data_IF_431225065464
#
_entry.id   IF_431225065464
#
_cell.length_a   1.000
_cell.length_b   1.000
_cell.length_c   1.000
_cell.angle_alpha   90.00
_cell.angle_beta   90.00
_cell.angle_gamma   90.00
#
_symmetry.space_group_name_H-M   'P 1'
#
loop_
_entity.id
_entity.type
_entity.pdbx_description
1 polymer ?
#
# COMPACT_ATOMS: atom_id res chain seq x y z
N UNK A 1 8.23 -4.51 -13.96
CA UNK A 1 6.76 -4.50 -13.12
C UNK A 1 5.99 -5.14 -12.18
N UNK A 2 5.56 -4.89 -11.40
CA UNK A 2 4.40 -6.03 -11.04
C UNK A 2 3.26 -5.65 -11.50
N UNK A 3 2.61 -7.05 -11.19
CA UNK A 3 1.15 -6.94 -12.38
C UNK A 3 0.14 -7.55 -10.47
N UNK A 4 -0.90 -7.01 -10.62
CA UNK A 4 -1.82 -6.94 -9.70
C UNK A 4 -2.58 -8.70 -9.74
N UNK A 5 -2.18 -8.98 -8.63
CA UNK A 5 -3.02 -10.35 -8.74
C UNK A 5 -4.45 -10.25 -9.03
N UNK A 6 -5.04 -9.20 -8.78
CA UNK A 6 -6.56 -9.35 -8.60
C UNK A 6 -7.17 -8.99 -10.16
N UNK A 7 -6.57 -7.97 -11.00
CA UNK A 7 -7.05 -7.30 -12.29
C UNK A 7 -5.91 -7.55 -13.41
N UNK A 8 -5.54 -8.40 -12.80
CA UNK A 8 -4.11 -8.79 -13.79
C UNK A 8 -3.35 -6.82 -14.11
N UNK A 9 -3.65 -6.21 -14.11
CA UNK A 9 -3.28 -4.91 -14.55
C UNK A 9 -1.96 -4.54 -14.11
N UNK A 10 -1.11 -3.86 -14.74
CA UNK A 10 0.59 -3.60 -14.39
C UNK A 10 0.46 -2.66 -13.23
N UNK A 11 1.50 -2.63 -12.13
CA UNK A 11 1.20 -1.88 -11.21
C UNK A 11 2.71 -1.51 -10.83
N UNK A 12 2.73 -0.33 -11.20
CA UNK A 12 4.02 0.40 -10.58
C UNK A 12 4.17 1.09 -9.00
N UNK A 13 5.30 0.84 -8.65
CA UNK A 13 5.46 1.69 -7.01
C UNK A 13 5.44 2.74 -6.95
N UNK A 14 5.23 3.87 -8.05
CA UNK A 14 5.24 5.42 -8.30
C UNK A 14 3.74 5.18 -8.81
N UNK A 15 3.08 4.90 -9.03
CA UNK A 15 1.36 4.86 -9.16
C UNK A 15 0.65 4.11 -8.55
N UNK A 16 1.75 3.23 -7.54
CA UNK A 16 0.84 2.21 -6.08
C UNK A 16 -0.27 4.23 -5.26
N UNK A 17 -1.22 3.69 -4.89
CA UNK A 17 -2.18 4.71 -4.05
C UNK A 17 -1.58 4.02 -2.62
N UNK A 18 -0.68 4.72 -1.90
CA UNK A 18 -0.07 4.84 -0.43
C UNK A 18 -1.44 5.34 0.10
N UNK A 19 -2.19 4.91 1.70
CA UNK A 19 -2.44 5.59 2.64
C UNK A 19 -2.10 4.99 3.56
N UNK A 20 -1.62 6.49 3.81
CA UNK A 20 -0.98 6.26 5.22
C UNK A 20 -2.16 6.52 6.37
N UNK A 21 -2.85 5.28 6.77
CA UNK A 21 -3.57 5.44 7.77
C UNK A 21 -2.94 5.08 9.54
N UNK A 22 -3.24 6.63 10.08
CA UNK A 22 -2.54 6.91 11.35
C UNK A 22 -4.15 6.03 12.22
N UNK A 23 -3.50 4.82 12.70
CA UNK A 23 -4.38 4.43 14.05
C UNK A 23 -3.52 4.91 15.64
N UNK A 24 -4.12 5.90 16.01
CA UNK A 24 -3.51 6.54 17.08
C UNK A 24 -2.50 7.06 17.48
N UNK A 25 -1.90 7.23 18.53
CA UNK A 25 -0.81 7.92 18.48
C UNK A 25 0.72 7.55 18.47
N UNK A 26 1.13 6.07 17.83
CA UNK A 26 2.15 5.18 17.44
C UNK A 26 2.74 4.78 16.70
N UNK A 27 0.64 4.16 16.10
CA UNK A 27 1.35 3.40 14.47
C UNK A 27 0.78 4.06 13.58
N UNK A 28 1.48 4.11 12.46
CA UNK A 28 1.17 4.90 11.17
C UNK A 28 1.45 3.16 10.43
N UNK A 29 0.55 2.65 9.71
CA UNK A 29 0.12 1.79 8.69
C UNK A 29 0.11 2.33 7.25
N UNK A 30 1.31 2.14 5.90
CA UNK A 30 1.34 2.55 5.12
C UNK A 30 0.46 1.40 4.14
N UNK A 31 -0.55 1.63 3.91
CA UNK A 31 -1.39 0.62 2.87
C UNK A 31 -1.11 0.93 1.32
N UNK A 32 -0.78 -0.49 0.27
CA UNK A 32 -0.70 -0.24 -1.15
C UNK A 32 -1.99 -0.70 -1.75
N UNK A 33 -2.41 0.31 -2.56
CA UNK A 33 -3.54 -0.06 -3.38
C UNK A 33 -3.52 0.00 -4.61
N UNK A 34 -3.91 -0.97 -5.72
CA UNK A 34 -3.63 -1.31 -6.74
C UNK A 34 -3.98 0.17 -7.74
N UNK A 35 -4.10 0.87 -7.97
CA UNK A 35 -4.83 2.28 -9.01
C UNK A 35 -5.98 1.37 -10.24
N UNK A 36 -5.42 0.63 -10.37
CA UNK A 36 -6.95 -0.19 -11.76
C UNK A 36 -8.20 -1.12 -10.83
N UNK A 37 -8.05 -1.07 -9.88
CA UNK A 37 -8.91 -2.09 -8.82
C UNK A 37 -9.26 -2.00 -7.83
N UNK A 38 -8.21 -0.94 -7.24
CA UNK A 38 -8.15 -0.43 -5.76
C UNK A 38 -8.49 -1.14 -4.85
N UNK A 39 -7.99 -2.89 -4.96
CA UNK A 39 -7.16 -3.85 -3.84
C UNK A 39 -6.67 -3.82 -3.14
N UNK A 40 -6.60 -4.39 -2.54
CA UNK A 40 -5.15 -4.12 -1.12
C UNK A 40 -4.03 -4.79 -1.35
N UNK A 41 -2.58 -4.19 -1.86
CA UNK A 41 -1.69 -5.22 -2.12
C UNK A 41 -1.00 -5.54 -1.25
N UNK A 42 -0.93 -4.50 -0.06
CA UNK A 42 -0.27 -5.31 1.13
C UNK A 42 0.01 -4.11 1.98
N UNK A 43 0.69 -4.09 3.30
CA UNK A 43 0.30 -3.09 4.00
C UNK A 43 2.12 -2.81 4.62
N UNK A 44 2.50 -1.73 4.70
CA UNK A 44 4.09 -1.57 5.02
C UNK A 44 3.85 -0.59 6.68
N UNK A 45 4.75 -1.42 7.88
CA UNK A 45 4.41 -0.96 8.93
C UNK A 45 6.02 -0.17 9.16
N UNK A 46 5.71 1.08 9.07
CA UNK A 46 7.30 2.02 9.55
C UNK A 46 7.35 1.14 11.21
N UNK A 47 8.23 0.99 11.57
CA UNK A 47 8.62 0.13 12.31
C UNK A 47 9.25 1.25 13.03
N UNK A 48 8.69 2.44 13.98
CA UNK A 48 9.03 3.36 14.90
C UNK A 48 10.53 3.13 15.36
N UNK A 49 12.06 3.86 15.53
CA UNK A 49 13.19 4.01 15.89
C UNK A 49 12.97 3.43 16.97
N UNK A 50 13.40 1.93 17.55
CA UNK A 50 13.73 1.57 18.83
C UNK A 50 14.12 1.81 20.15
#
# INVERSE_FOLDING_TARGET
MARCPYCKGEVSLDKVETEKRRSGFLKSEIMYSCPHCKSILGFSRSKGPS
#
